data_IF_797920499849
#
_entry.id   IF_797920499849
#
_cell.length_a   1.000
_cell.length_b   1.000
_cell.length_c   1.000
_cell.angle_alpha   90.00
_cell.angle_beta   90.00
_cell.angle_gamma   90.00
#
_symmetry.space_group_name_H-M   'P 1'
#
loop_
_entity.id
_entity.type
_entity.pdbx_description
1 polymer ?
#
# COMPACT_ATOMS: atom_id res chain seq x y z
N UNK A 1 4.06 4.40 -16.16
CA UNK A 1 4.35 3.19 -16.17
C UNK A 1 5.40 2.78 -15.50
N UNK A 2 5.16 1.76 -14.16
CA UNK A 2 6.55 1.65 -13.35
C UNK A 2 7.22 0.28 -14.00
N UNK A 3 8.28 0.72 -14.67
CA UNK A 3 8.91 -0.27 -15.58
C UNK A 3 10.38 -0.65 -14.76
N UNK A 4 10.42 -1.24 -14.77
CA UNK A 4 11.64 -2.08 -13.93
C UNK A 4 11.46 -2.17 -12.71
N UNK A 5 10.01 -1.78 -11.95
CA UNK A 5 9.46 -2.14 -10.54
C UNK A 5 9.77 -3.29 -9.95
N UNK A 6 9.75 -3.29 -8.56
CA UNK A 6 9.58 -4.49 -7.95
C UNK A 6 8.10 -5.10 -8.07
N UNK A 7 7.35 -4.22 -7.95
CA UNK A 7 5.79 -4.13 -8.26
C UNK A 7 5.43 -5.10 -9.73
N UNK A 8 5.92 -4.43 -10.86
CA UNK A 8 6.14 -5.16 -12.45
C UNK A 8 6.48 -6.18 -12.32
N UNK A 9 7.50 -6.79 -11.15
CA UNK A 9 8.35 -8.20 -11.60
C UNK A 9 7.07 -9.33 -11.15
N UNK A 10 6.46 -8.86 -10.06
CA UNK A 10 5.80 -9.90 -9.06
C UNK A 10 4.31 -9.59 -9.17
N UNK A 11 3.84 -9.05 -10.23
CA UNK A 11 2.48 -8.61 -10.44
C UNK A 11 2.17 -7.71 -12.05
N UNK A 12 2.43 -8.43 -13.14
CA UNK A 12 2.22 -7.94 -14.41
C UNK A 12 0.91 -7.20 -14.58
N UNK A 13 0.13 -8.03 -14.01
CA UNK A 13 -1.04 -8.20 -14.57
C UNK A 13 -2.11 -7.66 -13.80
N UNK A 14 -1.73 -7.04 -12.18
CA UNK A 14 -2.58 -5.97 -11.28
C UNK A 14 -1.66 -4.55 -10.93
N UNK A 15 -2.41 -3.55 -10.69
CA UNK A 15 -2.17 -2.29 -10.24
C UNK A 15 -1.48 -2.44 -8.98
N UNK A 16 -1.32 -1.21 -8.65
CA UNK A 16 -0.85 -0.84 -7.56
C UNK A 16 -2.31 -0.21 -6.83
N UNK A 17 -2.71 0.90 -7.89
CA UNK A 17 -4.33 0.93 -7.35
C UNK A 17 -5.34 -0.04 -7.43
N UNK A 18 -5.70 -1.13 -8.30
CA UNK A 18 -6.62 -2.12 -8.07
C UNK A 18 -6.39 -2.61 -6.34
N UNK A 19 -5.10 -2.84 -5.99
CA UNK A 19 -4.54 -3.93 -4.73
C UNK A 19 -4.86 -2.49 -3.31
N UNK A 20 -4.74 -0.95 -3.64
CA UNK A 20 -5.20 -0.29 -2.50
C UNK A 20 -6.83 -0.11 -2.40
N UNK A 21 -7.32 0.11 -3.32
CA UNK A 21 -9.12 0.24 -3.39
C UNK A 21 -9.34 -1.34 -2.95
N UNK A 22 -9.03 -2.48 -3.17
CA UNK A 22 -9.56 -3.68 -2.28
C UNK A 22 -8.90 -3.61 -0.98
N UNK A 23 -7.50 -2.84 -0.41
CA UNK A 23 -7.39 -2.76 0.76
C UNK A 23 -8.04 -1.57 1.47
N UNK A 24 -8.28 -0.62 1.23
CA UNK A 24 -9.23 0.23 1.77
C UNK A 24 -10.93 -0.05 1.76
N UNK A 25 -11.35 -1.05 0.83
CA UNK A 25 -12.89 -1.42 0.70
C UNK A 25 -13.50 -0.42 -0.50
N UNK A 26 -12.95 0.81 -1.34
CA UNK A 26 -13.72 1.39 -2.10
C UNK A 26 -13.12 1.51 -3.74
N UNK A 27 -13.46 2.01 -4.47
CA UNK A 27 -13.75 1.88 -5.69
C UNK A 27 -11.87 2.29 -6.05
N UNK A 28 -11.64 1.86 -7.14
CA UNK A 28 -10.33 2.32 -7.59
C UNK A 28 -10.35 3.51 -8.14
N UNK A 29 -11.46 4.01 -8.69
CA UNK A 29 -11.73 5.76 -9.23
C UNK A 29 -11.36 6.77 -7.43
N UNK A 30 -11.36 6.61 -7.08
CA UNK A 30 -10.87 6.91 -5.32
C UNK A 30 -9.59 6.87 -5.20
N UNK A 31 -8.34 6.17 -5.70
CA UNK A 31 -7.19 5.77 -5.32
C UNK A 31 -6.72 6.79 -6.93
N UNK A 32 -5.65 7.45 -6.27
CA UNK A 32 -4.80 8.26 -7.47
C UNK A 32 -4.43 7.63 -9.05
N UNK A 33 -4.38 8.22 -9.97
CA UNK A 33 -3.93 8.14 -10.91
C UNK A 33 -2.63 7.34 -11.92
N UNK A 34 -1.63 7.46 -10.71
CA UNK A 34 -0.88 7.81 -11.43
C UNK A 34 0.18 6.34 -10.80
N UNK A 35 0.59 5.05 -10.98
CA UNK A 35 1.22 4.18 -10.29
C UNK A 35 2.77 4.62 -10.06
N UNK A 36 3.72 5.20 -10.33
CA UNK A 36 4.56 6.01 -9.89
C UNK A 36 4.41 6.57 -8.40
N UNK A 37 3.56 7.56 -8.59
CA UNK A 37 3.03 8.51 -7.15
C UNK A 37 2.59 7.55 -5.67
N UNK A 38 1.76 6.47 -6.45
CA UNK A 38 0.73 5.47 -5.69
C UNK A 38 2.47 4.44 -4.66
N UNK A 39 3.24 3.85 -5.81
CA UNK A 39 4.49 3.35 -5.81
C UNK A 39 5.45 3.72 -4.90
N UNK A 40 5.77 5.42 -4.76
CA UNK A 40 6.29 6.26 -4.12
C UNK A 40 5.92 6.51 -2.73
N UNK A 41 4.65 6.56 -2.84
CA UNK A 41 3.98 6.96 -1.79
C UNK A 41 4.21 5.57 -0.52
N UNK A 42 4.04 4.24 -1.05
CA UNK A 42 4.14 2.91 -0.11
C UNK A 42 5.63 3.47 0.12
N UNK A 43 6.64 3.19 -0.48
CA UNK A 43 7.92 3.35 -0.22
C UNK A 43 8.70 4.46 0.85
N UNK A 44 7.20 5.44 0.88
CA UNK A 44 7.88 6.36 1.75
C UNK A 44 7.50 6.01 3.20
N UNK A 45 6.54 4.96 3.40
CA UNK A 45 5.99 4.75 5.17
C UNK A 45 6.81 2.97 5.33
N UNK A 46 6.37 2.55 4.00
CA UNK A 46 6.54 1.37 3.92
C UNK A 46 8.53 0.62 4.35
N UNK A 47 8.64 0.06 4.65
CA UNK A 47 10.26 -0.34 4.67
C UNK A 47 10.08 -1.23 3.39
N UNK A 48 11.68 -1.10 2.72
CA UNK A 48 11.95 -2.42 2.19
C UNK A 48 11.47 -3.72 2.25
N UNK A 49 11.43 -4.15 3.19
CA UNK A 49 11.06 -5.57 3.99
C UNK A 49 9.62 -5.82 3.73
N UNK A 50 8.52 -5.11 4.51
CA UNK A 50 7.30 -4.99 4.31
C UNK A 50 6.70 -4.63 2.86
N UNK A 51 7.29 -3.77 2.03
CA UNK A 51 6.83 -3.55 0.62
C UNK A 51 7.00 -4.91 0.07
N UNK A 52 8.29 -5.26 0.00
CA UNK A 52 8.44 -6.17 -0.74
C UNK A 52 7.64 -7.90 -0.42
N UNK A 53 7.59 -7.78 0.86
CA UNK A 53 6.55 -8.76 1.59
C UNK A 53 5.00 -8.37 1.00
N UNK A 54 4.49 -7.35 0.77
CA UNK A 54 3.29 -7.30 0.50
C UNK A 54 3.26 -7.31 -0.76
N UNK A 55 3.93 -6.89 -1.56
CA UNK A 55 4.14 -7.36 -2.94
C UNK A 55 4.26 -9.11 -3.67
N UNK A 56 4.75 -9.37 -2.56
CA UNK A 56 4.69 -10.44 -2.95
C UNK A 56 3.76 -11.84 -2.24
N UNK A 57 2.62 -11.06 -1.37
CA UNK A 57 1.84 -11.39 -1.04
C UNK A 57 0.80 -11.38 -2.25
N UNK A 58 0.62 -10.25 -2.43
CA UNK A 58 -0.18 -9.54 -3.43
C UNK A 58 -0.15 -10.41 -5.03
N UNK A 59 1.01 -10.81 -5.29
CA UNK A 59 1.32 -11.63 -6.41
C UNK A 59 0.99 -13.36 -6.05
N UNK A 60 0.21 -13.53 -5.19
CA UNK A 60 0.01 -14.99 -4.58
C UNK A 60 1.01 -15.74 -3.97
N UNK A 61 2.18 -15.35 -3.67
CA UNK A 61 3.25 -16.18 -3.45
C UNK A 61 3.32 -17.09 -2.59
N UNK A 62 3.44 -18.10 -1.69
CA UNK A 62 3.59 -18.47 -1.03
C UNK A 62 4.43 -18.25 0.53
N UNK A 63 3.93 -18.46 1.32
CA UNK A 63 3.74 -17.98 2.46
C UNK A 63 5.79 -18.38 3.13
N UNK A 64 6.07 -19.62 2.04
CA UNK A 64 7.50 -20.04 2.79
C UNK A 64 8.21 -19.25 1.94
N UNK A 65 8.07 -19.14 0.56
CA UNK A 65 9.28 -18.69 -0.33
C UNK A 65 8.88 -16.74 0.08
N UNK A 66 7.64 -15.91 0.71
CA UNK A 66 7.79 -14.87 0.62
C UNK A 66 8.83 -14.86 2.56
N UNK A 67 8.98 -15.80 3.13
CA UNK A 67 9.49 -15.83 4.72
C UNK A 67 10.70 -15.74 4.38
N UNK A 68 11.65 -16.45 3.28
CA UNK A 68 12.76 -16.56 2.57
C UNK A 68 13.53 -15.85 2.22
N UNK A 69 12.42 -15.01 1.54
CA UNK A 69 13.03 -13.58 0.49
C UNK A 69 12.86 -12.46 1.78
N UNK A 70 12.58 -12.38 2.85
CA UNK A 70 12.98 -11.35 3.50
C UNK A 70 13.25 -11.70 5.01
N UNK A 71 13.94 -13.08 4.79
CA UNK A 71 14.51 -13.93 5.91
C UNK A 71 13.74 -13.54 6.98
N UNK A 72 12.39 -13.92 7.17
CA UNK A 72 11.64 -14.43 8.81
C UNK A 72 11.01 -15.48 8.56
N UNK A 73 10.47 -16.29 9.75
CA UNK A 73 9.95 -17.14 9.82
C UNK A 73 8.36 -17.19 9.80
N UNK A 74 7.73 -18.44 10.02
CA UNK A 74 6.27 -18.25 9.81
C UNK A 74 5.64 -17.09 10.61
N UNK A 75 6.25 -16.73 11.86
CA UNK A 75 5.62 -16.43 12.97
C UNK A 75 5.84 -14.85 12.65
N UNK A 76 6.73 -14.99 12.79
CA UNK A 76 7.49 -13.30 11.98
C UNK A 76 6.73 -13.06 11.26
N UNK A 77 6.73 -13.71 10.30
CA UNK A 77 6.38 -13.04 8.82
C UNK A 77 4.52 -12.67 8.89
N UNK A 78 3.59 -13.74 9.80
CA UNK A 78 2.37 -13.19 10.01
C UNK A 78 2.78 -12.04 10.62
N UNK A 79 3.27 -11.45 12.15
CA UNK A 79 2.73 -10.25 12.54
C UNK A 79 3.51 -9.46 11.84
N UNK A 80 4.86 -9.54 11.10
CA UNK A 80 4.98 -8.55 9.80
C UNK A 80 3.89 -8.22 8.64
N UNK A 81 2.95 -8.90 8.48
CA UNK A 81 2.13 -8.99 7.36
C UNK A 81 1.10 -8.00 7.74
N UNK A 82 0.40 -8.76 9.25
CA UNK A 82 -0.20 -7.86 9.53
C UNK A 82 -0.34 -6.01 10.03
N UNK A 83 1.20 -6.04 10.40
CA UNK A 83 1.15 -4.31 10.78
C UNK A 83 1.79 -3.53 9.07
N UNK A 84 2.45 -4.15 8.20
CA UNK A 84 2.63 -3.85 6.73
C UNK A 84 0.89 -3.17 6.69
N UNK A 85 0.16 -4.22 6.26
CA UNK A 85 -1.40 -3.43 6.08
C UNK A 85 -2.07 -2.87 7.35
N UNK A 86 -1.92 -2.80 8.44
CA UNK A 86 -2.22 -2.02 8.94
C UNK A 86 -1.89 -0.48 8.96
N UNK A 87 -0.43 -0.60 8.46
CA UNK A 87 0.35 0.68 8.19
C UNK A 87 -0.35 1.36 7.03
N UNK A 88 -0.38 0.24 5.80
CA UNK A 88 -1.26 0.63 4.27
C UNK A 88 -2.66 1.25 5.23
N UNK A 89 -3.12 0.98 6.12
CA UNK A 89 -4.57 1.15 6.42
C UNK A 89 -4.37 2.81 7.20
N UNK A 90 -3.33 3.25 7.84
CA UNK A 90 -3.73 4.34 8.31
C UNK A 90 -3.95 5.68 7.72
N UNK A 91 -4.62 6.52 8.19
CA UNK A 91 -5.38 7.33 7.59
C UNK A 91 -4.22 8.58 6.65
N UNK A 92 -2.85 8.62 7.27
CA UNK A 92 -1.99 9.74 6.44
C UNK A 92 -1.80 8.65 4.99
N UNK A 93 -1.40 7.53 4.92
CA UNK A 93 -0.85 7.01 3.82
C UNK A 93 -2.11 7.14 2.75
N UNK A 94 -3.27 6.64 3.37
CA UNK A 94 -4.65 6.68 2.68
C UNK A 94 -4.85 7.89 2.07
N UNK A 95 -4.69 8.88 2.60
CA UNK A 95 -4.52 10.35 2.21
C UNK A 95 -3.77 10.77 1.19
N UNK A 96 -2.44 10.39 1.28
CA UNK A 96 -1.58 10.54 0.00
C UNK A 96 -1.75 9.90 -1.27
N UNK A 97 -2.71 8.58 -1.35
CA UNK A 97 -2.76 7.90 -2.44
C UNK A 97 -4.36 7.93 -2.74
N UNK A 98 -5.16 8.82 -2.37
CA UNK A 98 -6.28 9.22 -2.20
C UNK A 98 -6.67 10.37 -3.12
N UNK A 99 -5.45 11.11 -3.83
CA UNK A 99 -5.16 12.26 -4.74
C UNK A 99 -6.17 12.87 -5.56
N UNK A 100 -6.88 11.80 -5.77
CA UNK A 100 -8.88 12.48 -6.79
C UNK A 100 -9.83 12.66 -5.45
N UNK A 101 -9.62 12.82 -4.20
CA UNK A 101 -11.24 13.21 -3.32
C UNK A 101 -10.33 14.70 -3.15
N UNK A 102 -11.35 15.79 -3.13
CA UNK A 102 -11.23 17.19 -2.40
C UNK A 102 -10.86 17.00 -1.12
N UNK A 103 -9.55 17.18 -0.64
CA UNK A 103 -9.81 17.22 1.06
C UNK A 103 -10.33 18.62 1.29
N UNK A 104 -11.15 17.79 2.14
CA UNK A 104 -12.18 19.06 2.81
C UNK A 104 -11.16 18.64 3.85
N UNK A 105 -10.40 19.75 3.96
CA UNK A 105 -10.14 20.77 5.39
C UNK A 105 -10.98 20.83 6.22
N UNK A 106 -10.42 19.78 6.85
CA UNK A 106 -11.81 20.82 8.46
C UNK A 106 -11.70 21.81 8.76
N UNK A 107 -12.82 21.92 8.18
CA UNK A 107 -13.62 23.65 8.83
C UNK A 107 -13.15 23.65 10.00
N UNK A 108 -11.80 24.55 10.50
CA UNK A 108 -12.10 25.23 11.56
C UNK A 108 -13.02 26.38 11.88
N UNK A 109 -14.22 25.53 12.40
CA UNK A 109 -15.76 26.67 12.64
C UNK A 109 -14.68 27.03 14.07
N UNK A 110 -14.29 28.01 13.91
CA UNK A 110 -14.01 29.35 14.75
C UNK A 110 -15.23 29.45 15.67
N UNK A 111 -14.84 29.40 17.04
CA UNK A 111 -15.61 29.19 18.38
C UNK A 111 -15.44 30.42 18.73
N UNK A 112 -15.81 31.83 18.12
CA UNK A 112 -16.45 32.77 18.45
C UNK A 112 -17.13 32.46 20.01
N UNK A 113 -16.84 32.67 21.01
CA UNK A 113 -17.35 32.95 21.96
C UNK A 113 -16.46 33.55 22.91
#
# INVERSE_FOLDING_TARGET
>A
MLENSLWTQYNPDKTIREVLARVYGCSAVEIGEDERELYAALKRHLTKKELKMVIMNEAGCAPEAIAEEVGLDAEALRKAQYKAYRKIRQEKIRREVNVGMPQEEPEDNGDEQ
#
